data_IF_627904866028
#
_entry.id   IF_627904866028
#
_cell.length_a   1.000
_cell.length_b   1.000
_cell.length_c   1.000
_cell.angle_alpha   90.00
_cell.angle_beta   90.00
_cell.angle_gamma   90.00
#
_symmetry.space_group_name_H-M   'P 1'
#
loop_
_entity.id
_entity.type
_entity.pdbx_description
1 polymer ?
#
# COMPACT_ATOMS: atom_id res chain seq x y z
N UNK A 1 -1.54 -23.91 -5.95
CA UNK A 1 0.30 -23.88 -6.93
C UNK A 1 1.50 -23.84 -5.74
N UNK A 2 2.08 -24.40 -5.61
CA UNK A 2 3.33 -24.41 -5.02
C UNK A 2 4.77 -24.00 -5.30
N UNK A 3 5.38 -23.71 -4.07
CA UNK A 3 6.74 -23.55 -4.17
C UNK A 3 7.68 -24.16 -3.63
N UNK A 4 8.91 -24.82 -4.18
CA UNK A 4 10.16 -25.52 -3.34
C UNK A 4 10.94 -24.55 -2.72
N UNK A 5 11.49 -24.54 -1.70
CA UNK A 5 12.30 -23.65 -0.65
C UNK A 5 13.78 -24.32 -1.43
N UNK A 6 14.38 -23.37 -1.75
CA UNK A 6 15.92 -23.97 -2.07
C UNK A 6 16.85 -24.39 -0.98
N UNK A 7 18.43 -24.68 -0.97
CA UNK A 7 18.95 -25.44 0.08
C UNK A 7 19.25 -24.05 1.01
N UNK A 8 19.37 -23.04 -0.19
CA UNK A 8 19.85 -21.32 0.66
C UNK A 8 18.49 -20.62 1.23
N UNK A 9 17.32 -21.62 1.42
CA UNK A 9 16.09 -20.77 1.80
C UNK A 9 15.41 -19.68 0.89
N UNK A 10 15.62 -19.43 -0.39
CA UNK A 10 15.18 -19.28 -1.64
C UNK A 10 13.99 -20.00 -1.94
N UNK A 11 12.67 -19.11 -2.44
CA UNK A 11 11.03 -19.25 -2.65
C UNK A 11 11.04 -18.67 -3.82
N UNK A 12 11.04 -19.26 -5.40
CA UNK A 12 10.85 -18.98 -6.56
C UNK A 12 9.27 -18.02 -6.35
N UNK A 13 9.18 -17.09 -6.74
CA UNK A 13 7.70 -16.46 -6.52
C UNK A 13 7.09 -17.16 -8.11
N UNK A 14 5.68 -17.50 -8.58
CA UNK A 14 5.81 -17.62 -10.14
C UNK A 14 5.24 -16.53 -10.97
N UNK A 15 5.79 -15.87 -11.85
CA UNK A 15 5.38 -15.42 -13.11
C UNK A 15 4.17 -14.71 -12.85
N UNK A 16 3.20 -15.83 -12.86
CA UNK A 16 1.55 -15.02 -12.61
C UNK A 16 0.96 -14.28 -11.13
N UNK A 17 2.10 -14.70 -9.90
CA UNK A 17 1.97 -13.80 -8.80
C UNK A 17 2.30 -12.37 -8.97
N UNK A 18 3.86 -12.54 -9.67
CA UNK A 18 4.60 -11.44 -10.04
C UNK A 18 4.15 -10.59 -10.38
N UNK A 19 2.76 -10.44 -11.49
CA UNK A 19 2.21 -10.28 -12.47
C UNK A 19 1.25 -9.24 -11.58
N UNK A 20 0.44 -10.26 -11.29
CA UNK A 20 -0.86 -9.48 -10.39
C UNK A 20 -0.06 -8.90 -8.88
N UNK A 21 0.96 -9.05 -8.35
CA UNK A 21 0.89 -8.63 -7.15
C UNK A 21 1.93 -6.74 -7.23
N UNK A 22 2.33 -6.74 -8.89
CA UNK A 22 2.90 -5.55 -9.14
C UNK A 22 4.49 -5.87 -8.58
N UNK A 23 5.21 -7.15 -8.89
CA UNK A 23 6.27 -6.93 -8.65
C UNK A 23 7.28 -7.45 -9.57
N UNK A 24 8.43 -6.70 -9.37
CA UNK A 24 9.62 -6.88 -10.16
C UNK A 24 11.12 -7.22 -9.88
N UNK A 25 11.74 -6.85 -10.25
CA UNK A 25 13.07 -7.51 -10.25
C UNK A 25 13.68 -6.14 -9.56
N UNK A 26 14.19 -6.17 -8.24
CA UNK A 26 14.49 -5.58 -6.99
C UNK A 26 13.35 -4.88 -6.17
N UNK A 27 12.35 -5.26 -6.55
CA UNK A 27 11.51 -5.14 -5.32
C UNK A 27 11.49 -5.57 -4.17
N UNK A 28 11.61 -4.96 -3.06
CA UNK A 28 11.80 -5.32 -1.58
C UNK A 28 10.55 -5.93 -0.87
N UNK A 29 10.24 -7.21 -0.70
CA UNK A 29 9.60 -7.71 0.13
C UNK A 29 9.70 -7.13 1.51
N UNK A 30 8.84 -7.31 2.58
CA UNK A 30 8.94 -7.21 3.95
C UNK A 30 8.84 -8.17 4.89
N UNK A 31 9.26 -9.11 5.69
CA UNK A 31 8.72 -10.76 6.16
C UNK A 31 8.13 -10.10 7.44
N UNK A 32 7.23 -10.61 7.81
CA UNK A 32 6.69 -10.55 9.16
C UNK A 32 7.20 -11.11 9.79
N UNK A 33 7.93 -11.08 10.92
CA UNK A 33 8.95 -12.14 12.10
C UNK A 33 7.67 -13.16 12.72
N UNK A 34 6.81 -12.50 13.43
CA UNK A 34 6.09 -12.61 14.28
C UNK A 34 4.55 -13.55 13.46
N UNK A 35 4.59 -13.41 12.07
CA UNK A 35 3.31 -13.98 11.83
C UNK A 35 3.60 -15.96 11.87
N UNK A 36 2.14 -16.47 12.19
CA UNK A 36 1.73 -17.13 12.23
C UNK A 36 2.23 -18.31 10.79
N UNK A 37 2.16 -17.57 9.91
CA UNK A 37 2.28 -17.96 8.37
C UNK A 37 3.30 -17.20 7.53
N UNK A 38 4.06 -17.43 6.73
CA UNK A 38 4.73 -17.23 5.67
C UNK A 38 4.34 -15.65 5.01
N UNK A 39 4.46 -15.12 5.66
CA UNK A 39 3.60 -13.60 4.84
C UNK A 39 4.85 -12.29 4.36
N UNK A 40 4.40 -12.34 3.67
CA UNK A 40 5.38 -10.81 2.59
C UNK A 40 4.94 -9.46 1.98
N UNK A 41 4.97 -8.34 2.48
CA UNK A 41 4.57 -7.22 2.17
C UNK A 41 5.62 -6.76 0.97
N UNK A 42 4.83 -6.38 -0.48
CA UNK A 42 5.47 -5.23 -0.33
C UNK A 42 5.93 -4.00 0.00
N UNK A 43 6.98 -3.47 0.27
CA UNK A 43 7.64 -2.14 0.41
C UNK A 43 7.38 -1.33 -0.55
N UNK A 44 6.69 -0.10 -0.32
CA UNK A 44 6.34 0.96 -1.11
C UNK A 44 7.36 2.05 -0.05
N UNK A 45 8.12 2.32 -1.07
CA UNK A 45 9.10 3.88 -0.39
C UNK A 45 8.53 5.33 -0.12
N UNK A 46 8.89 6.19 0.22
CA UNK A 46 8.01 7.32 0.27
C UNK A 46 7.71 8.25 -0.54
N UNK A 47 8.26 7.93 -2.11
CA UNK A 47 8.65 8.58 -3.60
C UNK A 47 7.22 8.04 -4.00
N UNK A 48 6.60 6.66 -3.89
CA UNK A 48 5.48 6.30 -4.22
C UNK A 48 4.36 7.05 -4.19
N UNK A 49 4.13 7.25 -3.01
CA UNK A 49 2.90 7.78 -2.62
C UNK A 49 3.06 9.38 -3.55
N UNK A 50 4.62 10.19 -3.27
CA UNK A 50 4.78 11.51 -3.86
C UNK A 50 4.14 11.65 -5.64
N UNK A 51 4.78 10.29 -5.97
CA UNK A 51 4.33 9.64 -7.37
C UNK A 51 2.50 9.79 -7.54
N UNK A 52 2.40 9.19 -6.95
CA UNK A 52 0.69 9.09 -6.73
C UNK A 52 0.08 10.57 -6.27
N UNK A 53 0.51 11.27 -5.82
CA UNK A 53 0.01 12.51 -5.12
C UNK A 53 -0.29 13.18 -6.37
N UNK A 54 0.80 13.66 -6.80
CA UNK A 54 1.57 14.31 -8.00
C UNK A 54 0.00 15.30 -8.85
N UNK A 55 -0.68 14.34 -9.20
CA UNK A 55 -1.83 14.20 -10.35
C UNK A 55 -3.06 14.85 -9.10
N UNK A 56 -2.91 14.64 -7.91
CA UNK A 56 -4.10 14.74 -6.98
C UNK A 56 -4.27 16.34 -6.56
N UNK A 57 -5.28 16.64 -7.01
CA UNK A 57 -5.61 18.05 -6.32
C UNK A 57 -6.59 18.18 -4.98
N UNK A 58 -6.07 18.81 -4.12
CA UNK A 58 -6.74 19.20 -2.98
C UNK A 58 -8.52 19.36 -3.20
N UNK A 59 -9.48 18.77 -2.68
CA UNK A 59 -10.60 18.87 -3.01
C UNK A 59 -11.12 20.22 -1.91
N UNK A 60 -10.32 20.15 -1.00
CA UNK A 60 -10.69 20.94 -0.09
C UNK A 60 -9.66 22.29 -0.46
N UNK A 61 -9.20 22.53 -1.32
CA UNK A 61 -8.26 23.86 -1.26
C UNK A 61 -8.89 24.88 -1.07
N UNK A 62 -8.28 26.09 -0.46
CA UNK A 62 -9.38 27.24 -0.07
C UNK A 62 -10.13 27.29 0.82
N UNK A 63 -10.41 26.09 1.25
CA UNK A 63 -11.19 26.05 3.16
C UNK A 63 -10.22 25.80 4.16
N UNK A 64 -10.73 26.62 5.11
CA UNK A 64 -9.99 27.00 6.57
C UNK A 64 -10.08 24.99 7.36
N UNK A 65 -9.69 25.10 8.05
CA UNK A 65 -9.81 23.42 9.09
C UNK A 65 -10.85 23.27 9.34
N UNK A 66 -11.90 24.03 9.80
CA UNK A 66 -12.89 24.38 10.45
C UNK A 66 -13.81 24.03 9.20
N UNK A 67 -14.00 24.90 8.38
CA UNK A 67 -14.68 24.43 7.17
C UNK A 67 -14.40 22.97 6.49
N UNK A 68 -13.33 22.58 6.51
CA UNK A 68 -13.10 21.42 6.13
C UNK A 68 -14.18 20.34 6.93
N UNK A 69 -13.42 20.62 8.50
CA UNK A 69 -14.60 19.15 9.18
C UNK A 69 -16.13 19.60 8.94
N UNK A 70 -16.25 20.62 8.84
CA UNK A 70 -17.84 20.69 8.53
C UNK A 70 -18.25 20.33 7.52
N UNK A 71 -17.90 20.44 6.15
CA UNK A 71 -17.85 19.43 5.13
C UNK A 71 -18.25 18.01 5.06
N UNK A 72 -17.06 17.84 5.85
CA UNK A 72 -16.48 16.52 6.06
C UNK A 72 -17.30 15.37 6.86
N UNK A 73 -18.38 16.40 7.75
CA UNK A 73 -19.12 15.66 9.07
C UNK A 73 -20.52 15.62 8.16
N UNK A 74 -21.09 16.45 7.19
CA UNK A 74 -22.16 16.34 6.35
C UNK A 74 -22.93 17.27 7.55
N UNK A 75 -24.50 17.29 7.14
CA UNK A 75 -25.38 18.21 7.89
C UNK A 75 -25.56 17.04 9.00
N UNK A 76 -25.48 18.06 10.44
CA UNK A 76 -25.80 17.64 11.95
C UNK A 76 -27.15 18.23 11.87
N UNK A 77 -28.18 17.13 12.18
CA UNK A 77 -29.63 18.15 12.92
C UNK A 77 -29.14 18.30 14.06
N UNK A 78 -29.27 19.04 14.42
CA UNK A 78 -28.99 19.55 15.89
C UNK A 78 -30.94 19.65 16.48
N UNK A 79 -30.92 18.78 17.52
CA UNK A 79 -32.23 18.85 18.42
C UNK A 79 -32.76 19.98 19.06
#
# INVERSE_FOLDING_TARGET
MKATMTSKGQITIPVKLCKKLGLQTGSVLEFDENAQKLTAKRVLGPEVFREFAQDTSDPFAGLTVLETLDELRGPVEIP
#
